data_IF_628073802895
#
_entry.id   IF_628073802895
#
_cell.length_a   1.000
_cell.length_b   1.000
_cell.length_c   1.000
_cell.angle_alpha   90.00
_cell.angle_beta   90.00
_cell.angle_gamma   90.00
#
_symmetry.space_group_name_H-M   'P 1'
#
loop_
_entity.id
_entity.type
_entity.pdbx_description
1 polymer ?
#
# COMPACT_ATOMS: atom_id res chain seq x y z
N UNK A 1 -1.96 -21.34 65.39
CA UNK A 1 -1.67 -21.59 63.74
C UNK A 1 -1.27 -20.22 63.09
N UNK A 2 -0.29 -19.92 62.90
CA UNK A 2 0.21 -19.13 62.03
C UNK A 2 -0.43 -18.93 60.91
N UNK A 3 -1.07 -17.76 60.47
CA UNK A 3 -1.85 -17.98 59.05
C UNK A 3 -1.11 -18.37 58.15
N UNK A 4 -1.35 -18.85 56.99
CA UNK A 4 0.01 -19.20 55.74
C UNK A 4 -0.43 -17.99 55.07
N UNK A 5 0.80 -16.99 54.55
CA UNK A 5 0.10 -15.67 53.99
C UNK A 5 0.07 -16.10 51.90
N UNK A 6 -0.75 -15.66 51.70
CA UNK A 6 -0.64 -16.04 50.07
C UNK A 6 -0.99 -14.65 49.13
N UNK A 7 0.68 -15.30 47.84
CA UNK A 7 0.68 -14.29 46.75
C UNK A 7 -0.26 -13.94 46.27
N UNK A 8 -1.66 -13.23 45.80
CA UNK A 8 -2.37 -13.27 44.71
C UNK A 8 -2.33 -13.52 43.62
N UNK A 9 -2.48 -14.27 42.79
CA UNK A 9 -2.37 -14.11 41.52
C UNK A 9 -3.62 -13.32 40.29
N UNK A 10 -2.35 -12.34 39.48
CA UNK A 10 -3.70 -11.25 38.90
C UNK A 10 -4.62 -12.04 38.16
N UNK A 11 -6.01 -11.69 37.95
CA UNK A 11 -7.07 -12.24 37.13
C UNK A 11 -6.25 -13.03 35.54
N UNK A 12 -6.17 -11.93 34.75
CA UNK A 12 -5.28 -11.39 33.67
C UNK A 12 -4.32 -13.05 33.19
N UNK A 13 -3.48 -13.70 34.32
CA UNK A 13 -2.69 -14.52 33.99
C UNK A 13 -3.49 -15.66 34.50
N UNK A 14 -4.45 -16.04 35.20
CA UNK A 14 -5.24 -16.57 34.99
C UNK A 14 -6.15 -17.65 34.42
N UNK A 15 -6.54 -16.48 33.43
CA UNK A 15 -7.58 -16.15 32.31
C UNK A 15 -6.36 -16.59 30.56
N UNK A 16 -5.20 -16.69 31.04
CA UNK A 16 -4.37 -17.13 30.15
C UNK A 16 -4.45 -18.36 29.21
N UNK A 17 -4.21 -18.94 28.03
CA UNK A 17 -4.82 -20.10 27.72
C UNK A 17 -3.26 -20.84 27.61
N UNK A 18 -2.10 -20.34 27.83
CA UNK A 18 -0.77 -20.75 28.49
C UNK A 18 -0.85 -21.31 29.93
N UNK A 19 -1.18 -20.97 30.34
CA UNK A 19 -1.70 -20.68 31.95
C UNK A 19 -2.17 -22.05 32.10
N UNK A 20 -3.71 -21.79 31.53
CA UNK A 20 -4.63 -22.86 31.54
C UNK A 20 -3.94 -24.35 30.59
N UNK A 21 -3.25 -24.10 29.86
CA UNK A 21 -3.11 -25.49 29.41
C UNK A 21 -1.71 -26.40 30.50
N UNK A 22 -1.14 -25.31 31.50
CA UNK A 22 -0.21 -25.55 31.95
C UNK A 22 -0.32 -26.82 33.31
N UNK A 23 -0.05 -27.92 33.32
CA UNK A 23 -1.16 -28.45 34.26
C UNK A 23 -0.50 -28.60 35.61
N UNK A 24 0.65 -27.28 35.87
CA UNK A 24 1.27 -27.48 37.64
C UNK A 24 0.39 -25.68 37.99
N UNK A 25 0.08 -25.20 36.63
CA UNK A 25 -0.40 -23.67 36.94
C UNK A 25 -2.33 -23.66 36.78
N UNK A 26 -2.24 -24.44 36.36
CA UNK A 26 -4.21 -24.59 36.04
C UNK A 26 -4.58 -24.84 37.23
N UNK A 27 -4.35 -25.65 38.10
CA UNK A 27 -4.80 -25.90 39.38
C UNK A 27 -4.69 -24.66 40.62
N UNK A 28 -3.63 -23.92 40.47
CA UNK A 28 -3.96 -22.87 41.72
C UNK A 28 -4.59 -21.93 41.23
N UNK A 29 -4.98 -21.63 42.81
CA UNK A 29 -6.71 -20.80 43.17
C UNK A 29 -6.31 -19.29 43.16
N UNK A 30 -7.19 -18.74 42.92
CA UNK A 30 -6.81 -16.79 42.35
C UNK A 30 -6.76 -16.67 43.76
N UNK A 31 -7.03 -16.63 44.58
CA UNK A 31 -6.25 -16.35 46.24
C UNK A 31 -4.45 -16.13 46.50
N UNK A 32 -4.40 -17.30 45.56
CA UNK A 32 -2.66 -16.78 45.00
C UNK A 32 -1.83 -18.28 45.75
N UNK A 33 -0.40 -17.86 45.44
CA UNK A 33 0.36 -19.60 45.79
C UNK A 33 0.62 -19.01 47.09
N UNK A 34 1.00 -20.26 48.13
CA UNK A 34 1.40 -20.15 49.72
C UNK A 34 3.03 -19.75 49.69
N UNK A 35 3.03 -19.08 50.77
CA UNK A 35 4.34 -18.21 51.07
C UNK A 35 5.17 -19.50 52.16
N UNK A 36 5.79 -20.38 51.84
CA UNK A 36 6.93 -20.64 51.03
C UNK A 36 6.38 -21.69 49.76
N UNK A 37 7.06 -21.78 48.51
CA UNK A 37 5.98 -22.31 47.11
C UNK A 37 7.18 -23.49 47.11
N UNK A 38 6.48 -24.48 46.61
CA UNK A 38 7.04 -25.86 45.93
C UNK A 38 8.04 -25.87 44.36
N UNK A 39 9.33 -26.66 44.53
CA UNK A 39 9.99 -26.26 43.11
C UNK A 39 9.44 -26.48 41.60
N UNK A 40 8.14 -27.10 41.48
CA UNK A 40 7.33 -27.45 40.22
C UNK A 40 6.42 -26.06 39.91
N UNK A 41 6.28 -25.63 40.73
CA UNK A 41 5.62 -24.30 40.66
C UNK A 41 6.29 -22.92 40.08
N UNK A 42 7.57 -23.22 40.57
CA UNK A 42 8.63 -21.68 40.31
C UNK A 42 8.92 -22.22 38.84
N UNK A 43 9.60 -23.46 38.40
CA UNK A 43 9.57 -23.75 37.37
C UNK A 43 8.59 -23.65 36.13
N UNK A 44 7.20 -24.07 36.50
CA UNK A 44 6.12 -23.49 35.72
C UNK A 44 6.06 -22.45 35.48
N UNK A 45 6.08 -21.04 36.47
CA UNK A 45 6.35 -19.53 36.62
C UNK A 45 6.99 -19.11 35.45
N UNK A 46 8.10 -19.61 35.48
CA UNK A 46 9.37 -19.41 34.85
C UNK A 46 9.18 -19.72 33.44
N UNK A 47 8.94 -21.12 33.14
CA UNK A 47 8.63 -21.72 31.54
C UNK A 47 6.92 -20.31 30.95
N UNK A 48 6.13 -20.14 31.51
CA UNK A 48 5.10 -19.40 31.25
C UNK A 48 6.10 -18.06 31.32
N UNK A 49 6.06 -17.78 31.63
CA UNK A 49 6.80 -16.05 31.65
C UNK A 49 7.68 -15.71 30.36
N UNK A 50 8.05 -17.22 30.24
CA UNK A 50 9.67 -16.98 29.44
C UNK A 50 8.58 -17.25 28.22
N UNK A 51 7.03 -17.91 28.02
CA UNK A 51 6.84 -18.45 26.65
C UNK A 51 5.77 -16.85 26.17
N UNK A 52 5.67 -15.92 27.23
CA UNK A 52 4.67 -14.95 26.46
C UNK A 52 6.03 -13.98 25.87
N UNK A 53 5.36 -13.98 24.40
CA UNK A 53 6.21 -12.84 23.73
C UNK A 53 6.23 -11.22 23.86
N UNK A 54 7.48 -10.07 24.21
CA UNK A 54 6.96 -8.87 24.89
C UNK A 54 6.29 -7.97 24.38
N UNK A 55 6.23 -8.39 22.82
CA UNK A 55 5.88 -7.29 21.70
C UNK A 55 4.23 -7.80 21.58
N UNK A 56 3.40 -8.83 21.84
CA UNK A 56 2.57 -9.37 21.35
C UNK A 56 1.71 -9.91 22.29
N UNK A 57 1.86 -10.32 23.87
CA UNK A 57 1.23 -10.39 24.67
C UNK A 57 1.01 -9.59 25.76
N UNK A 58 -0.05 -8.93 26.01
CA UNK A 58 -0.38 -7.90 27.20
C UNK A 58 -0.70 -8.39 28.71
N UNK A 59 -0.62 -9.65 28.44
CA UNK A 59 -0.46 -10.50 30.15
C UNK A 59 1.45 -10.10 30.47
N UNK A 60 2.26 -10.29 29.48
CA UNK A 60 3.52 -11.00 30.09
C UNK A 60 3.95 -9.21 30.83
N UNK A 61 3.99 -8.49 30.86
CA UNK A 61 4.15 -7.18 32.14
C UNK A 61 3.73 -7.90 33.45
N UNK A 62 2.52 -8.16 33.62
CA UNK A 62 1.75 -8.53 34.81
C UNK A 62 2.70 -10.44 35.37
N UNK A 63 3.21 -10.74 34.13
CA UNK A 63 3.23 -12.32 34.53
C UNK A 63 4.57 -12.15 35.16
N UNK A 64 5.66 -11.10 34.41
CA UNK A 64 7.07 -10.84 35.04
C UNK A 64 6.67 -9.80 36.32
N UNK A 65 5.99 -8.88 36.81
CA UNK A 65 5.54 -8.27 37.78
C UNK A 65 5.05 -9.70 39.26
N UNK A 66 4.27 -10.50 38.64
CA UNK A 66 4.13 -11.30 39.39
C UNK A 66 5.32 -12.48 40.02
N UNK A 67 5.40 -13.03 38.92
CA UNK A 67 7.10 -13.83 39.31
C UNK A 67 8.19 -12.97 40.12
N UNK A 68 8.31 -11.71 39.71
CA UNK A 68 9.39 -11.01 40.65
C UNK A 68 9.13 -10.42 42.35
N UNK A 69 7.55 -10.60 42.25
CA UNK A 69 6.95 -10.42 43.47
C UNK A 69 7.13 -11.23 44.56
N UNK A 70 6.76 -13.09 43.44
CA UNK A 70 7.30 -13.89 44.26
C UNK A 70 8.78 -14.14 44.43
N UNK A 71 9.34 -13.72 43.65
CA UNK A 71 10.84 -14.34 44.04
C UNK A 71 11.48 -13.12 45.01
N UNK A 72 11.13 -11.87 44.89
CA UNK A 72 11.38 -10.84 45.93
C UNK A 72 10.72 -11.18 47.60
N UNK A 73 9.64 -12.01 47.45
CA UNK A 73 9.19 -12.57 48.86
C UNK A 73 9.87 -14.14 49.46
N UNK A 74 10.74 -14.58 48.38
CA UNK A 74 11.17 -15.37 48.28
C UNK A 74 12.99 -15.27 48.74
N UNK A 75 13.02 -14.07 48.74
CA UNK A 75 14.40 -13.45 48.55
C UNK A 75 14.41 -12.44 49.94
N UNK A 76 13.14 -11.80 50.45
CA UNK A 76 12.98 -11.53 51.35
C UNK A 76 13.80 -11.98 52.68
N UNK A 77 14.71 -11.66 53.24
CA UNK A 77 16.10 -11.57 53.87
C UNK A 77 15.61 -13.29 54.32
N UNK A 78 16.46 -14.12 53.92
CA UNK A 78 16.41 -15.55 54.58
C UNK A 78 17.76 -15.08 55.23
N UNK A 79 17.13 -14.70 56.05
CA UNK A 79 17.86 -14.71 57.56
C UNK A 79 17.53 -16.18 58.26
N UNK A 80 17.92 -16.85 57.21
CA UNK A 80 18.50 -18.45 58.14
C UNK A 80 18.87 -18.08 59.35
N UNK A 81 18.16 -18.37 60.62
CA UNK A 81 19.04 -18.22 61.93
C UNK A 81 20.18 -18.80 61.75
N UNK A 82 21.51 -18.60 61.76
CA UNK A 82 22.82 -19.22 61.31
C UNK A 82 23.56 -18.64 60.20
N UNK A 83 23.30 -17.75 59.27
CA UNK A 83 23.88 -17.10 58.41
C UNK A 83 24.66 -15.68 59.34
N UNK A 84 25.97 -15.77 58.53
CA UNK A 84 26.69 -14.42 59.25
C UNK A 84 26.39 -13.28 58.62
N UNK A 85 25.82 -12.21 59.10
CA UNK A 85 26.00 -10.65 58.20
C UNK A 85 26.81 -10.31 57.65
N UNK A 86 28.29 -10.70 58.30
CA UNK A 86 29.30 -10.28 57.43
C UNK A 86 29.23 -10.96 55.80
N UNK A 87 29.13 -11.88 55.76
CA UNK A 87 28.89 -12.98 54.24
C UNK A 87 27.60 -12.29 53.81
N UNK A 88 26.48 -12.13 54.10
CA UNK A 88 25.36 -11.47 53.58
C UNK A 88 26.05 -10.02 53.28
N UNK A 89 26.70 -9.44 53.99
CA UNK A 89 27.51 -8.34 53.16
C UNK A 89 27.94 -8.30 51.92
N UNK A 90 28.75 -9.19 52.26
CA UNK A 90 29.87 -9.52 51.06
C UNK A 90 29.31 -9.70 49.94
N UNK A 91 28.08 -10.78 49.99
CA UNK A 91 27.35 -11.32 48.62
C UNK A 91 26.63 -10.35 48.20
N UNK A 92 26.10 -9.74 48.72
CA UNK A 92 24.94 -7.91 48.54
C UNK A 92 26.41 -6.93 47.80
N UNK A 93 27.47 -7.04 48.36
CA UNK A 93 28.71 -6.04 47.39
C UNK A 93 29.01 -6.58 46.44
N UNK A 94 28.95 -7.68 46.45
CA UNK A 94 29.71 -8.64 44.61
C UNK A 94 28.43 -8.49 44.09
N UNK A 95 27.22 -8.92 44.09
CA UNK A 95 25.94 -8.67 43.82
C UNK A 95 25.63 -7.50 42.50
N UNK A 96 25.59 -6.26 43.92
CA UNK A 96 25.83 -4.95 43.08
C UNK A 96 26.86 -4.43 42.62
N UNK A 97 27.99 -4.98 42.81
CA UNK A 97 29.30 -4.87 42.22
C UNK A 97 29.09 -4.77 40.28
N UNK A 98 28.48 -6.80 40.34
CA UNK A 98 28.22 -7.25 39.38
C UNK A 98 27.04 -6.91 38.32
N UNK A 99 25.90 -6.65 38.94
CA UNK A 99 24.55 -5.85 38.74
C UNK A 99 24.41 -4.52 37.80
N UNK A 100 25.81 -3.56 38.92
CA UNK A 100 25.72 -2.34 38.55
C UNK A 100 26.10 -1.74 36.98
N UNK A 101 27.44 -2.73 35.93
CA UNK A 101 27.57 -2.10 34.67
C UNK A 101 26.11 -2.77 33.73
N UNK A 102 25.75 -3.75 34.30
CA UNK A 102 24.46 -4.04 33.48
C UNK A 102 23.22 -3.61 33.23
N UNK A 103 23.15 -2.38 34.66
CA UNK A 103 22.03 -1.65 34.66
C UNK A 103 22.48 -0.47 33.92
N UNK A 104 23.51 -0.31 34.01
CA UNK A 104 24.03 1.20 33.07
C UNK A 104 24.26 0.50 31.20
N UNK A 105 24.38 -0.73 31.21
CA UNK A 105 24.17 -1.07 29.39
C UNK A 105 22.65 -0.83 29.08
N UNK A 106 21.64 -1.18 30.35
CA UNK A 106 20.56 -1.23 29.90
C UNK A 106 19.73 0.09 29.50
N UNK A 107 20.09 0.93 30.79
CA UNK A 107 20.02 2.26 30.59
C UNK A 107 19.92 2.86 29.12
N UNK A 108 21.69 2.47 28.69
CA UNK A 108 22.40 3.09 27.10
C UNK A 108 21.82 2.46 26.12
N UNK A 109 20.82 1.53 26.29
CA UNK A 109 20.14 0.64 24.89
C UNK A 109 19.34 1.30 25.02
N UNK A 110 18.25 1.58 26.28
CA UNK A 110 17.19 2.01 26.48
C UNK A 110 17.21 3.84 25.45
N UNK A 111 17.81 4.50 25.83
CA UNK A 111 18.60 5.61 25.02
C UNK A 111 18.61 5.25 22.86
N UNK A 112 19.11 4.60 23.25
CA UNK A 112 19.27 3.93 21.75
C UNK A 112 18.43 3.44 20.77
N UNK A 113 17.68 2.74 21.61
CA UNK A 113 16.22 2.49 21.67
C UNK A 113 15.21 3.23 20.79
N UNK A 114 15.60 4.65 21.78
CA UNK A 114 14.71 5.57 21.43
C UNK A 114 15.02 6.60 20.34
N UNK A 115 16.32 6.77 20.50
CA UNK A 115 16.34 7.39 19.10
C UNK A 115 16.01 6.90 17.76
N UNK A 116 16.42 5.59 17.97
CA UNK A 116 16.05 4.81 16.70
C UNK A 116 15.00 4.95 16.16
N UNK A 117 14.31 4.60 17.31
CA UNK A 117 12.44 5.24 17.10
C UNK A 117 12.64 6.30 16.66
N UNK A 118 12.69 7.59 17.02
CA UNK A 118 12.66 8.75 16.81
C UNK A 118 13.25 9.29 15.04
N UNK A 119 14.37 8.15 14.36
CA UNK A 119 15.20 8.14 12.99
C UNK A 119 14.23 7.65 12.19
N UNK A 120 13.68 6.23 12.82
CA UNK A 120 12.76 5.40 11.30
C UNK A 120 11.83 6.72 11.48
N UNK A 121 10.94 7.42 12.87
CA UNK A 121 9.77 8.07 12.38
C UNK A 121 9.96 9.28 11.39
N UNK A 122 11.11 9.89 11.46
CA UNK A 122 11.64 10.98 10.40
C UNK A 122 11.69 10.36 8.95
N UNK A 123 12.51 9.02 8.78
CA UNK A 123 12.75 8.18 7.60
C UNK A 123 11.34 8.54 7.23
N UNK A 124 10.34 7.30 7.79
CA UNK A 124 8.65 7.85 7.54
C UNK A 124 8.21 8.78 6.56
N UNK A 125 8.61 9.90 7.02
CA UNK A 125 8.56 11.55 6.81
C UNK A 125 8.62 11.36 5.30
N UNK A 126 10.07 11.57 5.01
CA UNK A 126 11.11 11.75 4.16
C UNK A 126 10.57 10.78 3.36
N UNK A 127 10.05 9.44 3.46
CA UNK A 127 9.74 8.64 2.02
C UNK A 127 8.34 9.02 1.73
N UNK A 128 7.36 9.10 2.51
CA UNK A 128 6.42 9.66 2.23
C UNK A 128 6.43 11.08 1.43
N UNK A 129 7.31 12.00 1.39
CA UNK A 129 7.67 12.97 1.26
C UNK A 129 8.28 12.51 -0.86
N UNK A 130 8.81 12.14 -0.61
CA UNK A 130 9.50 11.43 -1.67
C UNK A 130 8.58 10.90 -3.20
N UNK A 131 7.69 10.08 -1.86
CA UNK A 131 6.49 9.34 -3.00
C UNK A 131 5.63 10.36 -3.47
N UNK A 132 5.48 11.79 -2.52
CA UNK A 132 4.83 13.10 -3.17
C UNK A 132 5.39 13.69 -4.98
N UNK A 133 6.95 13.69 -4.82
CA UNK A 133 7.79 14.35 -5.78
C UNK A 133 7.47 13.63 -7.02
N UNK A 134 8.21 11.92 -6.72
CA UNK A 134 7.85 10.91 -7.76
C UNK A 134 6.56 11.10 -8.41
N UNK A 135 5.66 11.10 -7.74
CA UNK A 135 4.09 11.00 -8.26
C UNK A 135 3.93 12.60 -9.30
N UNK A 136 4.75 13.78 -8.62
CA UNK A 136 4.57 14.82 -9.45
C UNK A 136 5.57 14.64 -10.56
N UNK A 137 6.54 14.55 -10.26
CA UNK A 137 7.25 14.47 -11.67
C UNK A 137 6.69 13.45 -12.81
N UNK A 138 6.24 12.14 -12.31
CA UNK A 138 4.92 11.43 -13.34
C UNK A 138 4.25 12.11 -13.74
N UNK A 139 3.48 12.70 -13.43
CA UNK A 139 2.67 13.98 -14.10
C UNK A 139 2.96 15.31 -14.88
N UNK A 140 4.16 15.88 -14.61
CA UNK A 140 4.88 16.51 -15.33
C UNK A 140 5.46 16.01 -16.75
N UNK A 141 6.03 14.91 -16.43
CA UNK A 141 6.47 13.88 -17.68
C UNK A 141 5.50 13.81 -18.69
N UNK A 142 4.34 13.31 -17.98
CA UNK A 142 3.39 12.95 -18.60
C UNK A 142 2.30 13.96 -19.54
N UNK A 143 2.21 14.95 -18.93
CA UNK A 143 1.52 16.36 -19.40
C UNK A 143 2.49 16.70 -20.39
N UNK A 144 3.98 16.90 -20.37
CA UNK A 144 5.22 17.04 -21.49
C UNK A 144 4.56 16.35 -22.91
N UNK A 145 4.90 15.40 -22.72
CA UNK A 145 4.36 13.91 -23.05
C UNK A 145 3.36 14.06 -24.35
N UNK A 146 2.17 14.96 -24.07
CA UNK A 146 0.83 15.36 -24.23
C UNK A 146 1.02 16.39 -24.93
N UNK A 147 1.56 17.72 -24.49
CA UNK A 147 1.77 18.98 -24.98
C UNK A 147 2.87 18.62 -26.36
N UNK A 148 3.91 17.77 -26.31
CA UNK A 148 4.69 17.54 -27.64
C UNK A 148 3.87 16.14 -28.81
N UNK A 149 3.32 15.53 -28.27
CA UNK A 149 2.26 14.95 -29.54
C UNK A 149 1.23 16.07 -30.02
N UNK A 150 0.58 16.80 -29.14
CA UNK A 150 -0.24 18.11 -29.78
C UNK A 150 0.43 18.72 -30.81
N UNK A 151 1.33 19.30 -30.08
CA UNK A 151 2.19 20.21 -31.41
C UNK A 151 3.01 19.37 -32.47
N UNK A 152 2.95 18.27 -32.01
CA UNK A 152 3.36 17.68 -33.38
C UNK A 152 2.22 17.43 -34.51
N UNK A 153 1.03 17.39 -34.05
CA UNK A 153 -0.20 16.93 -34.49
C UNK A 153 -0.74 18.91 -35.33
N UNK A 154 -0.30 19.37 -34.47
CA UNK A 154 -0.56 20.99 -35.12
C UNK A 154 0.30 20.99 -36.27
N UNK A 155 1.28 21.06 -35.95
CA UNK A 155 2.39 20.91 -37.39
C UNK A 155 2.77 20.42 -38.64
N UNK A 156 1.82 19.24 -38.50
CA UNK A 156 1.62 18.08 -39.33
C UNK A 156 0.48 18.44 -39.99
N UNK A 157 -0.99 19.36 -39.45
CA UNK A 157 -1.91 19.81 -39.92
C UNK A 157 -1.61 21.02 -41.13
N UNK A 158 -0.73 21.87 -39.81
CA UNK A 158 -0.43 23.11 -40.94
C UNK A 158 0.33 22.88 -42.49
N UNK A 159 1.32 21.59 -42.36
CA UNK A 159 2.01 21.13 -43.14
C UNK A 159 1.57 20.89 -44.40
N UNK A 160 0.09 20.22 -43.99
CA UNK A 160 -0.87 19.77 -45.12
C UNK A 160 -1.80 20.99 -46.14
N UNK A 161 -2.43 22.11 -44.98
CA UNK A 161 -2.45 23.18 -45.37
C UNK A 161 -1.81 24.21 -46.25
N UNK A 162 -0.48 24.01 -45.44
CA UNK A 162 0.75 25.36 -46.47
C UNK A 162 1.35 24.42 -47.53
N UNK A 163 1.04 23.43 -47.80
CA UNK A 163 1.53 23.53 -48.86
C UNK A 163 0.91 23.18 -50.78
N UNK A 164 1.85 24.12 -51.51
CA UNK A 164 1.52 24.49 -52.91
C UNK A 164 0.57 22.93 -53.44
N UNK A 165 -0.38 23.58 -53.78
CA UNK A 165 -1.07 22.74 -54.81
C UNK A 165 -0.49 21.97 -55.89
N UNK A 166 0.73 22.41 -56.04
CA UNK A 166 1.65 21.48 -57.70
C UNK A 166 1.94 20.11 -57.33
N UNK A 167 1.90 19.96 -56.43
CA UNK A 167 2.11 18.33 -56.22
C UNK A 167 1.31 17.52 -55.28
N UNK A 168 0.13 17.69 -54.84
CA UNK A 168 -0.96 16.87 -53.93
C UNK A 168 -1.63 15.84 -55.27
N UNK A 169 -1.17 14.69 -54.92
CA UNK A 169 -1.91 13.25 -54.84
C UNK A 169 -3.18 13.40 -54.60
N UNK A 170 -3.74 13.43 -55.25
CA UNK A 170 -5.58 13.58 -54.76
C UNK A 170 -6.44 13.13 -53.44
N UNK A 171 -6.88 14.30 -52.96
CA UNK A 171 -8.26 14.61 -52.26
C UNK A 171 -9.06 13.23 -52.01
N UNK A 172 -9.57 12.62 -51.55
CA UNK A 172 -10.59 11.52 -52.06
C UNK A 172 -11.78 12.18 -51.43
N UNK A 173 -12.61 12.65 -52.21
CA UNK A 173 -14.31 12.93 -51.94
C UNK A 173 -15.56 11.58 -52.23
N UNK A 174 -16.05 11.29 -50.61
CA UNK A 174 -16.60 10.77 -50.51
C UNK A 174 -17.98 10.99 -51.16
N UNK A 175 -18.41 10.61 -52.00
CA UNK A 175 -19.81 10.64 -53.20
C UNK A 175 -20.75 9.70 -53.09
N UNK A 176 -21.94 9.79 -51.62
CA UNK A 176 -22.78 9.06 -51.32
C UNK A 176 -23.78 8.61 -52.63
N UNK A 177 -23.72 7.73 -53.50
CA UNK A 177 -25.06 7.29 -54.50
C UNK A 177 -25.81 6.29 -53.58
N UNK A 178 -26.75 7.07 -52.98
CA UNK A 178 -27.69 6.18 -52.50
C UNK A 178 -28.58 4.92 -53.56
N UNK A 179 -29.20 3.87 -53.46
CA UNK A 179 -29.88 3.23 -54.65
C UNK A 179 -31.17 3.67 -54.04
N UNK A 180 -32.10 3.45 -55.41
CA UNK A 180 -33.47 4.21 -54.78
C UNK A 180 -34.13 3.39 -53.95
N UNK A 181 -34.66 3.79 -52.88
CA UNK A 181 -35.20 3.84 -51.87
C UNK A 181 -34.12 3.53 -50.46
N UNK A 182 -33.10 3.87 -50.78
CA UNK A 182 -32.74 4.45 -49.39
C UNK A 182 -32.38 5.51 -48.64
N UNK A 183 -32.85 5.50 -47.59
CA UNK A 183 -33.00 6.61 -46.71
C UNK A 183 -31.48 6.82 -46.30
N UNK A 184 -30.98 8.25 -46.48
CA UNK A 184 -29.77 8.79 -45.71
C UNK A 184 -30.48 8.96 -44.20
N UNK A 185 -29.67 9.08 -42.96
CA UNK A 185 -29.97 8.68 -41.64
C UNK A 185 -29.88 10.44 -41.56
N UNK A 186 -30.80 10.90 -40.50
CA UNK A 186 -30.68 12.43 -39.67
C UNK A 186 -29.36 12.68 -39.06
N UNK A 187 -29.01 13.80 -39.67
CA UNK A 187 -27.25 14.87 -38.97
C UNK A 187 -26.28 14.43 -39.89
N UNK A 188 -26.33 14.14 -41.22
CA UNK A 188 -25.87 14.00 -42.34
C UNK A 188 -25.62 15.90 -43.13
N UNK A 189 -24.42 16.61 -42.79
CA UNK A 189 -24.03 17.76 -43.03
C UNK A 189 -24.60 18.13 -44.44
N UNK A 190 -25.62 19.45 -44.54
CA UNK A 190 -26.41 19.92 -45.89
C UNK A 190 -25.26 19.75 -47.09
N UNK A 191 -23.99 20.20 -47.29
CA UNK A 191 -22.57 20.39 -47.82
C UNK A 191 -22.28 19.15 -48.48
N UNK A 192 -23.06 17.70 -47.57
CA UNK A 192 -22.51 16.41 -48.17
C UNK A 192 -23.89 15.70 -49.30
N UNK A 193 -25.02 16.24 -49.20
CA UNK A 193 -26.25 15.92 -49.27
C UNK A 193 -25.78 16.26 -51.30
N UNK A 194 -25.26 17.14 -51.75
CA UNK A 194 -25.01 17.04 -53.48
C UNK A 194 -23.86 17.49 -53.77
N UNK A 195 -23.88 16.94 -54.61
CA UNK A 195 -22.39 17.07 -56.05
C UNK A 195 -21.55 18.04 -55.83
N UNK A 196 -20.39 18.04 -55.47
CA UNK A 196 -19.63 19.30 -55.17
C UNK A 196 -19.65 19.66 -56.40
N UNK A 197 -19.58 21.41 -56.85
CA UNK A 197 -19.70 21.68 -58.11
C UNK A 197 -18.70 22.60 -58.25
N UNK A 198 -17.64 22.77 -57.63
CA UNK A 198 -16.59 23.61 -57.13
C UNK A 198 -15.10 23.08 -56.50
N UNK A 199 -14.32 23.48 -56.81
CA UNK A 199 -13.22 23.22 -55.81
C UNK A 199 -13.60 23.74 -54.49
N UNK A 200 -14.09 24.79 -54.40
CA UNK A 200 -14.22 25.58 -53.56
C UNK A 200 -15.45 24.96 -52.73
N UNK A 201 -16.30 24.30 -53.46
CA UNK A 201 -17.10 23.61 -52.41
C UNK A 201 -16.73 22.09 -51.85
N UNK A 202 -15.67 21.44 -52.21
CA UNK A 202 -14.92 20.56 -51.95
C UNK A 202 -14.05 20.53 -51.19
N UNK A 203 -13.62 22.21 -50.47
CA UNK A 203 -12.51 22.56 -49.15
C UNK A 203 -13.58 22.76 -48.27
N UNK A 204 -14.71 22.83 -48.40
CA UNK A 204 -15.87 23.28 -46.68
C UNK A 204 -16.16 21.65 -47.14
N UNK A 205 -15.92 20.90 -46.99
CA UNK A 205 -16.36 19.12 -46.84
C UNK A 205 -14.94 18.72 -46.10
N UNK A 206 -15.23 18.67 -44.34
CA UNK A 206 -14.33 17.85 -43.59
C UNK A 206 -14.27 16.22 -43.91
N UNK A 207 -12.96 15.94 -44.57
CA UNK A 207 -12.84 14.57 -44.90
C UNK A 207 -12.56 13.59 -43.52
N UNK A 208 -12.11 14.10 -42.80
CA UNK A 208 -11.78 13.15 -41.49
C UNK A 208 -13.06 13.15 -40.32
N UNK A 209 -14.44 14.05 -40.63
CA UNK A 209 -15.64 13.89 -40.15
C UNK A 209 -16.40 12.75 -40.70
N UNK A 210 -16.04 12.29 -41.80
CA UNK A 210 -16.70 11.49 -42.65
C UNK A 210 -16.31 9.70 -42.02
N UNK A 211 -15.21 9.88 -42.17
CA UNK A 211 -14.83 8.18 -41.78
C UNK A 211 -15.21 7.87 -40.27
N UNK A 212 -15.26 8.91 -39.35
CA UNK A 212 -15.32 8.99 -37.97
C UNK A 212 -16.71 8.46 -37.94
N UNK A 213 -17.94 9.20 -38.99
CA UNK A 213 -19.33 9.43 -38.42
C UNK A 213 -20.00 8.03 -38.98
N UNK A 214 -19.22 7.27 -40.46
CA UNK A 214 -19.50 6.10 -40.84
C UNK A 214 -19.01 4.90 -39.93
N UNK A 215 -18.27 4.79 -39.04
CA UNK A 215 -17.96 4.12 -38.10
C UNK A 215 -18.95 4.08 -36.79
N UNK A 216 -19.14 5.70 -36.48
CA UNK A 216 -20.08 5.85 -35.48
C UNK A 216 -21.31 4.74 -35.56
N UNK A 217 -21.84 5.16 -37.07
CA UNK A 217 -23.14 4.33 -37.58
C UNK A 217 -23.17 2.60 -38.19
N UNK A 218 -21.70 2.08 -37.76
CA UNK A 218 -21.35 0.57 -38.07
C UNK A 218 -21.57 0.49 -39.82
N UNK A 219 -21.38 1.90 -40.62
CA UNK A 219 -21.65 1.52 -42.08
C UNK A 219 -20.23 1.14 -42.69
N UNK A 220 -20.13 0.02 -43.44
CA UNK A 220 -19.01 -0.28 -44.30
C UNK A 220 -18.03 0.62 -45.05
N UNK A 221 -17.04 0.51 -45.20
CA UNK A 221 -16.14 1.36 -45.78
C UNK A 221 -15.48 0.56 -46.99
N UNK A 222 -16.88 0.26 -47.61
CA UNK A 222 -16.20 -0.99 -48.98
C UNK A 222 -16.27 0.23 -50.11
N UNK A 223 -14.68 0.61 -50.49
CA UNK A 223 -14.59 1.40 -51.59
C UNK A 223 -13.76 0.53 -52.61
N UNK A 224 -13.98 0.67 -53.67
CA UNK A 224 -13.36 -0.06 -54.98
C UNK A 224 -12.74 1.20 -55.80
N UNK A 225 -11.25 1.04 -55.68
CA UNK A 225 -10.38 2.20 -56.52
C UNK A 225 -11.00 2.43 -57.79
N UNK A 226 -11.81 3.20 -58.87
CA UNK A 226 -11.42 3.22 -59.78
C UNK A 226 -10.60 4.41 -60.59
N UNK A 227 -9.37 4.11 -60.94
CA UNK A 227 -8.50 5.04 -61.60
C UNK A 227 -9.11 5.33 -63.06
N UNK A 228 -10.37 6.69 -63.29
CA UNK A 228 -10.42 6.79 -64.60
C UNK A 228 -10.10 8.51 -64.21
N UNK A 229 -9.51 9.39 -65.27
CA UNK A 229 -8.33 10.24 -66.16
C UNK A 229 -8.86 11.35 -65.70
N UNK A 230 -9.51 11.19 -64.59
CA UNK A 230 -9.70 13.28 -63.78
C UNK A 230 -10.64 13.34 -62.68
N UNK A 231 -10.74 12.55 -61.96
CA UNK A 231 -11.18 12.57 -60.30
C UNK A 231 -11.09 11.55 -59.46
N UNK A 232 -10.37 11.29 -58.48
CA UNK A 232 -10.13 10.10 -57.67
C UNK A 232 -11.61 10.05 -56.21
N UNK A 233 -12.79 9.53 -56.86
CA UNK A 233 -14.38 9.55 -56.72
C UNK A 233 -13.70 8.01 -55.41
N UNK A 234 -14.28 7.93 -54.14
CA UNK A 234 -14.31 6.64 -53.80
C UNK A 234 -15.94 6.68 -53.33
N UNK A 235 -16.60 5.16 -54.40
CA UNK A 235 -17.82 4.91 -54.31
C UNK A 235 -18.79 4.04 -53.03
N UNK A 236 -18.99 4.19 -52.16
CA UNK A 236 -19.65 2.91 -51.33
C UNK A 236 -20.63 2.42 -52.38
N UNK A 237 -20.16 1.37 -53.28
CA UNK A 237 -21.35 0.28 -53.64
C UNK A 237 -21.29 -0.57 -52.77
N UNK A 238 -23.14 -0.48 -52.11
CA UNK A 238 -24.11 -1.56 -51.82
C UNK A 238 -24.23 -2.52 -52.91
N UNK A 239 -24.00 -3.88 -52.48
CA UNK A 239 -23.86 -5.00 -53.73
C UNK A 239 -25.07 -5.15 -54.34
N UNK A 240 -25.36 -5.09 -55.35
CA UNK A 240 -26.08 -6.44 -56.00
C UNK A 240 -25.35 -7.39 -56.54
#
# INVERSE_FOLDING_TARGET
MAAIAWLPIPLAILTHALWQADPVLSVLAPSGIPLPVAPPVLDAIRIFVGTLECRLDPVRHRAVDFKNRLLDTLLLPVVAPGLDPQLIAAIQQVVLHATQPIQQSILALHRDVRDCRRDVAELRRDVAEFRRDVAEARRETSGRTAQRAEMTHNHRLHSLTNAPLAHQRWVPVICLVAPSGYRVPEGLPQNWRRHPRSAADVRRMSGVTAAAWLEMHGLPQTGTRVEDQNTLMTFLMGGG
#
